data_IF_474432590911
#
_entry.id   IF_474432590911
#
_cell.length_a   1.000
_cell.length_b   1.000
_cell.length_c   1.000
_cell.angle_alpha   90.00
_cell.angle_beta   90.00
_cell.angle_gamma   90.00
#
_symmetry.space_group_name_H-M   'P 1'
#
loop_
_entity.id
_entity.type
_entity.pdbx_description
1 polymer ?
#
# COMPACT_ATOMS: atom_id res chain seq x y z
N UNK A 1 -17.94 -16.28 3.83
CA UNK A 1 -16.96 -16.05 3.04
C UNK A 1 -15.87 -15.73 3.42
N UNK A 2 -14.61 -16.47 3.78
CA UNK A 2 -12.79 -15.79 3.94
C UNK A 2 -12.49 -14.93 2.85
N UNK A 3 -11.75 -13.96 2.94
CA UNK A 3 -10.63 -13.61 1.74
C UNK A 3 -10.66 -14.82 0.80
N UNK A 4 -10.42 -14.65 -0.43
CA UNK A 4 -9.70 -16.56 -1.58
C UNK A 4 -8.36 -15.56 -2.19
N UNK A 5 -8.85 -14.14 -2.02
CA UNK A 5 -7.82 -13.31 -3.33
C UNK A 5 -6.04 -13.37 -2.93
N UNK A 6 -6.16 -12.42 -1.41
CA UNK A 6 -4.85 -12.38 -1.08
C UNK A 6 -4.22 -12.94 0.05
N UNK A 7 -4.32 -14.53 0.03
CA UNK A 7 -3.88 -15.28 1.20
C UNK A 7 -1.95 -15.36 1.47
N UNK A 8 -1.69 -15.32 -0.09
CA UNK A 8 0.02 -15.53 -0.25
C UNK A 8 0.58 -13.82 -0.47
N UNK A 9 -0.06 -13.03 -0.26
CA UNK A 9 0.30 -11.48 0.06
C UNK A 9 1.28 -11.32 1.60
N UNK A 10 1.76 -10.15 1.17
CA UNK A 10 2.58 -9.86 2.84
C UNK A 10 1.02 -8.83 3.26
N UNK A 11 1.21 -8.51 4.70
CA UNK A 11 0.55 -7.97 5.14
C UNK A 11 0.35 -6.44 5.08
N UNK A 12 -0.69 -5.60 4.73
CA UNK A 12 -0.38 -4.46 3.96
C UNK A 12 0.28 -3.58 5.04
N UNK A 13 0.99 -2.21 4.83
CA UNK A 13 1.66 -1.77 6.07
C UNK A 13 0.90 -0.52 6.00
N UNK A 14 0.16 0.20 5.35
CA UNK A 14 -1.10 1.35 5.95
C UNK A 14 -2.14 0.86 4.53
N UNK A 15 -3.35 1.82 4.78
CA UNK A 15 -4.72 2.00 4.52
C UNK A 15 -4.91 3.39 3.73
N UNK A 16 -4.65 3.90 2.51
CA UNK A 16 -4.88 5.45 2.01
C UNK A 16 -6.46 5.61 1.34
N UNK A 17 -8.05 5.56 2.08
CA UNK A 17 -8.93 5.67 0.99
C UNK A 17 -9.59 7.02 1.12
N UNK A 18 -9.54 7.49 -0.11
CA UNK A 18 -9.93 8.92 -0.82
C UNK A 18 -11.78 8.49 -1.61
N UNK A 19 -12.03 9.64 -0.67
CA UNK A 19 -13.62 9.40 -1.19
C UNK A 19 -14.02 8.26 -0.81
N UNK A 20 -13.48 6.81 0.19
CA UNK A 20 -14.19 5.54 0.08
C UNK A 20 -15.29 5.27 0.70
N UNK A 21 -16.15 4.94 0.18
CA UNK A 21 -17.55 3.98 1.46
C UNK A 21 -17.77 2.72 1.79
N UNK A 22 -18.40 2.84 3.06
CA UNK A 22 -18.53 1.06 3.61
C UNK A 22 -19.41 0.29 3.00
N UNK A 23 -19.51 -0.78 2.64
CA UNK A 23 -20.54 -1.48 1.82
C UNK A 23 -21.84 -1.54 2.38
N UNK A 24 -22.75 -1.21 1.67
CA UNK A 24 -24.08 -1.06 2.36
C UNK A 24 -25.09 -2.68 2.69
N UNK A 25 -24.50 -3.55 1.99
CA UNK A 25 -24.93 -4.91 1.86
C UNK A 25 -24.20 -5.52 3.01
N UNK A 26 -25.54 -5.94 4.35
CA UNK A 26 -25.42 -6.70 5.57
C UNK A 26 -23.93 -7.77 5.38
N UNK A 27 -24.80 -8.50 4.89
CA UNK A 27 -23.96 -9.81 5.05
C UNK A 27 -22.45 -9.81 4.12
N UNK A 28 -22.36 -8.66 3.12
CA UNK A 28 -20.46 -8.29 2.75
C UNK A 28 -19.97 -7.20 4.36
N UNK A 29 -20.92 -6.87 4.87
CA UNK A 29 -20.26 -5.87 6.05
C UNK A 29 -20.16 -6.90 7.72
N UNK A 30 -20.91 -7.70 7.64
CA UNK A 30 -20.34 -8.98 9.06
C UNK A 30 -19.49 -9.94 8.40
N UNK A 31 -19.02 -9.82 7.43
CA UNK A 31 -17.68 -10.34 7.07
C UNK A 31 -16.61 -9.31 6.80
N UNK A 32 -16.97 -8.36 6.21
CA UNK A 32 -15.92 -7.37 6.06
C UNK A 32 -15.02 -6.45 7.11
N UNK A 33 -16.01 -6.25 7.87
CA UNK A 33 -15.71 -5.37 9.19
C UNK A 33 -15.83 -6.51 10.39
N UNK A 34 -16.05 -7.14 10.63
CA UNK A 34 -16.50 -8.33 11.57
C UNK A 34 -15.22 -7.61 12.60
N UNK A 35 -13.90 -8.02 12.58
CA UNK A 35 -13.00 -7.23 13.30
C UNK A 35 -12.31 -6.31 12.97
N UNK A 36 -12.43 -5.56 14.24
CA UNK A 36 -11.23 -4.12 13.32
C UNK A 36 -10.10 -3.94 13.00
N UNK A 37 -10.09 -3.25 11.78
CA UNK A 37 -9.00 -3.22 10.92
C UNK A 37 -8.11 -2.77 11.43
N UNK A 38 -6.63 -3.38 11.73
CA UNK A 38 -5.88 -3.05 12.54
C UNK A 38 -4.43 -2.09 11.67
N UNK A 39 -4.79 -2.01 10.95
CA UNK A 39 -3.52 -1.70 9.66
C UNK A 39 -4.36 0.10 10.14
N UNK A 40 -2.59 0.44 9.93
CA UNK A 40 -2.83 2.20 10.00
C UNK A 40 -3.36 2.92 8.51
N UNK A 41 -4.20 3.94 9.08
CA UNK A 41 -5.15 4.17 7.70
C UNK A 41 -5.10 6.23 7.97
N UNK A 42 -5.54 6.44 6.91
CA UNK A 42 -5.52 8.13 6.61
C UNK A 42 -7.16 7.65 5.54
N UNK A 43 -8.08 8.81 6.10
CA UNK A 43 -9.18 8.58 5.23
C UNK A 43 -9.44 9.91 4.85
N UNK A 44 -9.60 10.45 3.55
CA UNK A 44 -10.30 11.95 2.78
C UNK A 44 -11.13 11.93 3.21
N UNK A 45 -11.96 12.40 3.03
CA UNK A 45 -13.91 12.59 3.58
C UNK A 45 -14.53 14.20 2.93
N UNK A 46 -14.92 14.25 1.97
CA UNK A 46 -15.27 15.26 1.52
C UNK A 46 -16.73 15.93 2.16
N UNK A 47 -16.62 16.91 2.63
CA UNK A 47 -17.85 17.84 3.08
C UNK A 47 -19.12 18.33 2.26
N UNK A 48 -18.81 18.24 0.80
CA UNK A 48 -20.19 17.78 0.31
C UNK A 48 -20.13 16.48 -0.10
N UNK A 49 -19.49 15.72 -0.35
CA UNK A 49 -19.51 14.05 -0.69
C UNK A 49 -20.94 13.31 -0.38
N UNK A 50 -21.95 12.99 -1.39
CA UNK A 50 -23.02 11.98 -1.13
C UNK A 50 -22.82 11.03 -0.52
N UNK A 51 -21.29 10.77 -0.25
CA UNK A 51 -21.19 9.45 0.47
C UNK A 51 -20.39 9.43 1.93
N UNK A 52 -20.69 10.90 2.56
CA UNK A 52 -19.84 11.21 3.34
C UNK A 52 -20.16 10.70 4.34
N UNK A 53 -21.72 9.87 4.69
CA UNK A 53 -21.87 9.38 5.83
C UNK A 53 -21.42 7.34 5.87
N UNK A 54 -21.63 7.13 4.84
CA UNK A 54 -20.80 5.73 4.74
C UNK A 54 -19.15 5.62 4.44
N UNK A 55 -18.59 6.96 4.05
CA UNK A 55 -17.17 7.02 4.66
C UNK A 55 -16.54 7.49 5.81
N UNK A 56 -17.24 7.84 6.51
CA UNK A 56 -16.56 8.13 8.19
C UNK A 56 -17.64 7.04 8.73
N UNK A 57 -18.29 6.04 8.78
CA UNK A 57 -18.76 4.68 8.99
C UNK A 57 -17.76 3.59 8.31
N UNK A 58 -16.88 3.66 7.15
CA UNK A 58 -16.01 2.77 7.08
C UNK A 58 -14.64 3.30 7.77
N UNK A 59 -14.49 4.74 7.87
CA UNK A 59 -13.47 5.13 9.10
C UNK A 59 -13.55 4.52 10.20
N UNK A 60 -14.86 4.52 10.83
CA UNK A 60 -14.99 3.54 12.26
C UNK A 60 -14.43 2.13 12.37
N UNK A 61 -14.51 1.09 11.22
CA UNK A 61 -13.83 -0.04 11.30
C UNK A 61 -12.41 -0.13 11.45
N UNK A 62 -11.68 0.72 11.40
CA UNK A 62 -10.11 0.79 11.07
C UNK A 62 -9.26 1.21 13.19
N UNK A 63 -8.83 0.90 13.57
CA UNK A 63 -8.05 1.08 14.43
C UNK A 63 -7.40 2.54 14.43
N UNK A 64 -7.66 3.36 15.02
CA UNK A 64 -7.40 4.94 15.31
C UNK A 64 -6.91 5.73 13.81
N UNK A 65 -8.02 5.73 13.13
CA UNK A 65 -7.73 6.06 11.72
C UNK A 65 -7.21 7.74 11.46
N UNK A 66 -6.21 8.53 10.69
CA UNK A 66 -6.12 9.93 10.71
C UNK A 66 -7.53 9.78 9.71
N UNK A 67 -8.11 11.17 10.19
CA UNK A 67 -9.05 11.29 9.02
C UNK A 67 -8.82 12.87 8.85
N UNK A 68 -8.46 13.52 7.34
CA UNK A 68 -8.25 14.25 7.02
C UNK A 68 -9.95 14.97 6.09
N UNK A 69 -10.51 16.10 6.26
CA UNK A 69 -11.26 16.40 5.63
C UNK A 69 -11.51 17.55 4.73
N UNK A 70 -12.55 17.80 3.73
CA UNK A 70 -11.82 18.69 2.79
C UNK A 70 -13.31 18.96 2.31
N UNK A 71 -13.51 20.40 1.47
CA UNK A 71 -14.68 21.11 1.27
C UNK A 71 -15.69 20.77 -0.07
N UNK A 72 -14.46 20.06 -0.60
CA UNK A 72 -15.42 18.84 -1.98
C UNK A 72 -16.26 17.88 -2.11
N UNK A 73 -16.38 17.91 -3.18
CA UNK A 73 -17.51 16.67 -3.00
C UNK A 73 -16.62 15.26 -3.05
N UNK A 74 -17.06 14.08 -3.53
CA UNK A 74 -16.79 12.99 -4.57
C UNK A 74 -15.41 12.83 -5.50
N UNK A 75 -13.90 13.47 -5.13
CA UNK A 75 -13.12 13.74 -5.62
C UNK A 75 -11.79 13.44 -4.51
N UNK A 76 -10.74 13.75 -5.53
CA UNK A 76 -9.27 13.20 -4.86
C UNK A 76 -9.19 14.72 -4.63
N UNK A 77 -8.61 14.97 -3.16
CA UNK A 77 -8.51 16.11 -3.09
C UNK A 77 -7.28 16.79 -3.56
N UNK A 78 -7.46 18.18 -3.40
CA UNK A 78 -6.06 18.95 -3.17
C UNK A 78 -6.00 19.00 -2.18
N UNK A 79 -4.52 19.29 -1.24
CA UNK A 79 -4.06 19.17 0.21
C UNK A 79 -4.00 20.72 0.54
N UNK A 80 -4.60 21.47 0.91
CA UNK A 80 -4.00 22.59 1.76
C UNK A 80 -2.53 22.25 2.59
N UNK A 81 -1.89 23.28 3.10
CA UNK A 81 -1.13 23.56 4.05
C UNK A 81 -1.59 22.56 5.06
N UNK A 82 -2.21 22.58 5.84
CA UNK A 82 -2.48 22.09 7.13
C UNK A 82 -2.91 20.64 7.30
N UNK A 83 -3.57 19.93 5.95
CA UNK A 83 -3.83 18.61 5.08
C UNK A 83 -2.90 18.00 5.21
N UNK A 84 -1.69 18.84 3.99
CA UNK A 84 -0.08 18.21 3.99
C UNK A 84 0.57 18.18 5.18
N UNK A 85 0.21 18.46 6.42
CA UNK A 85 1.22 18.73 7.55
C UNK A 85 0.99 17.13 7.89
N UNK A 86 -0.70 17.15 8.03
CA UNK A 86 -0.67 16.46 9.07
C UNK A 86 -0.75 14.61 7.90
N UNK A 87 -0.82 14.58 6.57
CA UNK A 87 -0.24 13.46 6.29
C UNK A 87 1.33 13.34 6.43
N UNK A 88 1.75 14.16 6.39
CA UNK A 88 3.56 14.34 5.91
C UNK A 88 3.94 13.76 7.13
N UNK A 89 3.38 14.06 8.64
CA UNK A 89 3.66 13.90 10.06
C UNK A 89 3.07 12.51 10.45
N UNK A 90 1.78 11.97 9.57
CA UNK A 90 1.22 10.41 10.08
C UNK A 90 2.44 9.40 9.34
N UNK A 91 2.54 9.94 8.11
CA UNK A 91 3.48 9.33 7.25
C UNK A 91 5.09 8.71 7.66
N UNK A 92 5.60 9.77 8.70
CA UNK A 92 6.77 10.02 9.12
C UNK A 92 7.01 9.12 10.27
N UNK A 93 5.21 8.91 11.31
CA UNK A 93 5.26 8.09 12.20
C UNK A 93 5.04 6.59 11.98
N UNK A 94 4.65 6.27 10.77
CA UNK A 94 4.60 5.00 9.73
C UNK A 94 5.94 4.52 9.57
N UNK A 95 6.79 5.61 9.12
CA UNK A 95 8.56 4.85 8.67
C UNK A 95 9.21 4.97 9.89
N UNK A 96 9.11 5.99 10.83
CA UNK A 96 9.96 5.34 12.57
C UNK A 96 9.78 4.41 12.86
N UNK A 97 8.33 3.64 12.91
CA UNK A 97 7.92 2.45 13.55
C UNK A 97 8.06 1.16 12.45
N UNK A 98 8.33 1.26 11.35
CA UNK A 98 8.49 0.38 10.70
C UNK A 98 10.22 0.36 10.54
N UNK A 99 11.09 1.13 10.99
CA UNK A 99 12.52 1.09 11.42
C UNK A 99 13.12 0.83 12.76
N UNK A 100 12.12 0.92 13.77
CA UNK A 100 12.43 0.10 15.24
C UNK A 100 11.97 -1.21 15.39
N UNK A 101 11.16 -2.07 14.26
CA UNK A 101 10.81 -3.26 14.43
C UNK A 101 11.99 -3.96 13.66
N UNK A 102 12.64 -3.44 12.77
CA UNK A 102 14.02 -3.86 12.33
C UNK A 102 15.41 -3.74 13.31
N UNK A 103 15.30 -3.00 13.93
CA UNK A 103 16.18 -3.02 15.05
C UNK A 103 16.39 -3.87 16.12
N UNK A 104 15.00 -3.86 16.31
CA UNK A 104 14.96 -5.52 17.86
C UNK A 104 15.16 -6.81 17.29
N UNK A 105 15.31 -7.20 15.80
CA UNK A 105 15.84 -8.72 16.04
C UNK A 105 16.86 -8.88 15.63
N UNK A 106 18.21 -7.88 15.87
CA UNK A 106 19.21 -8.43 15.98
C UNK A 106 20.05 -8.50 17.04
N UNK A 107 20.22 -9.44 18.06
CA UNK A 107 20.40 -9.93 19.24
C UNK A 107 19.63 -11.30 19.95
N UNK A 108 20.00 -12.22 19.34
CA UNK A 108 20.46 -13.58 19.70
C UNK A 108 21.62 -14.77 18.89
N UNK A 109 22.45 -14.08 18.76
CA UNK A 109 23.65 -15.43 18.30
C UNK A 109 24.39 -15.46 19.97
N UNK A 110 24.12 -16.25 20.54
CA UNK A 110 25.68 -16.84 21.55
C UNK A 110 25.70 -18.22 21.29
N UNK A 111 27.06 -18.38 20.23
CA UNK A 111 27.73 -19.22 20.55
C UNK A 111 28.41 -20.51 21.76
N UNK A 112 28.44 -21.41 21.58
CA UNK A 112 29.53 -22.63 22.46
C UNK A 112 29.28 -23.90 22.61
N UNK A 113 29.04 -24.53 21.78
CA UNK A 113 30.23 -25.52 21.86
C UNK A 113 30.62 -27.11 20.89
N UNK A 114 31.75 -27.23 21.03
CA UNK A 114 32.65 -28.13 19.67
C UNK A 114 32.19 -29.45 20.04
N UNK A 115 32.01 -30.16 19.38
CA UNK A 115 32.84 -31.84 19.29
C UNK A 115 32.67 -32.27 17.23
N UNK A 116 34.13 -32.39 16.75
CA UNK A 116 34.74 -33.81 16.06
C UNK A 116 34.16 -34.76 15.99
N UNK A 117 33.88 -35.57 15.28
CA UNK A 117 34.91 -35.56 13.92
C UNK A 117 34.03 -36.85 12.81
N UNK A 118 34.88 -36.79 11.51
CA UNK A 118 35.10 -38.10 10.92
C UNK A 118 35.11 -37.70 9.17
N UNK A 119 36.01 -38.26 8.64
CA UNK A 119 36.59 -38.15 7.71
C UNK A 119 36.34 -38.69 6.41
N UNK A 120 36.09 -38.55 4.91
CA UNK A 120 36.49 -38.50 3.77
C UNK A 120 35.23 -38.53 2.81
N UNK A 121 35.53 -38.25 1.71
CA UNK A 121 36.12 -38.54 0.28
C UNK A 121 35.74 -37.71 -0.56
N UNK A 122 36.82 -37.29 -1.63
CA UNK A 122 36.95 -36.50 -3.32
C UNK A 122 37.37 -37.58 -3.92
N UNK A 123 36.62 -37.34 -5.45
CA UNK A 123 37.10 -36.83 -6.05
C UNK A 123 36.52 -36.11 -7.05
N UNK A 124 37.12 -34.99 -8.05
CA UNK A 124 37.68 -34.22 -9.25
C UNK A 124 36.46 -33.81 -10.49
N UNK A 125 36.38 -32.48 -10.61
CA UNK A 125 36.45 -31.79 -11.53
C UNK A 125 35.61 -32.26 -13.05
N UNK A 126 34.62 -31.27 -13.75
CA UNK A 126 35.44 -29.96 -14.15
C UNK A 126 33.69 -29.25 -15.11
N UNK A 127 33.87 -27.85 -14.91
CA UNK A 127 33.74 -27.28 -16.36
C UNK A 127 32.93 -25.78 -16.29
N UNK A 128 33.69 -24.88 -15.56
CA UNK A 128 33.63 -23.21 -16.52
C UNK A 128 32.59 -22.87 -17.37
N UNK A 129 31.69 -21.59 -16.59
CA UNK A 129 32.42 -20.68 -17.82
C UNK A 129 31.85 -19.29 -17.21
N UNK A 130 32.54 -18.40 -16.98
CA UNK A 130 32.42 -16.83 -16.99
C UNK A 130 32.43 -16.35 -18.14
N UNK A 131 31.62 -15.28 -18.20
CA UNK A 131 31.65 -13.84 -18.99
C UNK A 131 30.61 -13.54 -19.42
N UNK A 132 29.87 -12.31 -19.17
CA UNK A 132 29.97 -10.99 -18.61
C UNK A 132 28.79 -10.40 -18.97
N UNK A 133 29.13 -9.08 -18.03
CA UNK A 133 28.01 -7.84 -18.28
C UNK A 133 28.49 -7.18 -18.97
N UNK A 134 27.78 -6.68 -20.21
CA UNK A 134 28.04 -5.71 -21.34
C UNK A 134 26.92 -4.53 -20.79
N UNK A 135 26.91 -3.23 -20.67
CA UNK A 135 25.85 -2.92 -20.71
C UNK A 135 25.82 -1.86 -22.17
N UNK A 136 24.94 -1.76 -22.71
CA UNK A 136 25.34 -0.38 -23.65
C UNK A 136 23.21 -0.02 -23.77
N UNK A 137 23.21 1.87 -23.31
CA UNK A 137 22.25 2.44 -23.62
C UNK A 137 21.85 2.55 -25.07
N UNK A 138 20.34 2.54 -25.33
CA UNK A 138 20.09 3.96 -26.06
C UNK A 138 17.97 3.16 -26.55
N UNK A 139 17.78 4.40 -26.25
CA UNK A 139 16.51 4.87 -27.31
C UNK A 139 15.35 4.10 -27.30
N UNK A 140 13.80 4.90 -27.70
CA UNK A 140 13.33 4.65 -28.23
C UNK A 140 11.94 5.81 -27.42
N UNK A 141 11.63 6.82 -28.00
CA UNK A 141 11.79 7.73 -29.04
C UNK A 141 9.96 7.71 -28.67
N UNK A 142 9.41 8.72 -28.52
CA UNK A 142 8.02 9.27 -27.94
C UNK A 142 7.24 8.95 -29.50
N UNK A 143 5.58 8.86 -29.05
CA UNK A 143 4.78 8.63 -30.42
C UNK A 143 3.57 9.68 -29.99
N UNK A 144 3.38 11.07 -29.71
CA UNK A 144 2.31 11.42 -29.50
C UNK A 144 1.16 11.46 -30.98
N UNK A 145 0.09 10.82 -30.35
CA UNK A 145 -0.82 10.66 -31.66
C UNK A 145 -2.08 11.68 -30.89
N UNK A 146 -2.54 13.00 -30.94
CA UNK A 146 -3.73 13.85 -30.65
C UNK A 146 -4.41 13.54 -31.59
N UNK A 147 -6.10 12.66 -30.99
CA UNK A 147 -6.90 12.47 -31.78
C UNK A 147 -8.09 13.50 -31.46
N UNK A 148 -8.01 14.95 -31.70
CA UNK A 148 -9.35 15.97 -31.95
C UNK A 148 -10.65 14.85 -32.67
N UNK A 149 -11.28 14.43 -31.61
CA UNK A 149 -12.61 14.32 -31.49
C UNK A 149 -13.95 15.41 -31.06
N UNK A 150 -14.80 16.02 -32.16
CA UNK A 150 -15.33 17.08 -32.82
C UNK A 150 -16.21 17.40 -31.58
N UNK A 151 -16.61 18.55 -31.45
CA UNK A 151 -17.50 19.41 -30.81
C UNK A 151 -18.78 19.16 -30.84
N UNK A 152 -19.48 18.99 -29.80
CA UNK A 152 -20.79 18.58 -29.71
C UNK A 152 -21.76 20.18 -30.07
N UNK A 153 -23.05 19.94 -31.35
CA UNK A 153 -24.01 20.95 -31.29
C UNK A 153 -25.29 20.68 -30.44
N UNK A 154 -25.95 21.49 -30.07
CA UNK A 154 -26.73 21.51 -28.73
C UNK A 154 -28.04 21.57 -29.61
N UNK A 155 -29.11 21.01 -28.75
CA UNK A 155 -30.21 21.64 -28.51
C UNK A 155 -31.52 21.05 -28.50
N UNK A 156 -32.28 20.77 -27.71
CA UNK A 156 -34.00 21.43 -27.21
C UNK A 156 -34.73 20.90 -27.58
N UNK A 157 -35.93 19.73 -27.70
CA UNK A 157 -37.15 19.86 -26.84
C UNK A 157 -37.68 18.68 -26.33
#
# INVERSE_FOLDING_TARGET
MQGKVLKEHPPFKFFVSISGSKFREPSICEVAYKDTIKVKSVHFIGAKDWLKLPSEELATAFDNPLIIRHPQGHTVPRLDEASTEQLSNWTAKILLQSNASISNNEHELKNGETNKDDEEERPKELNTNTINNQGDASKIAGNHKELKVGEAIQAQH
#
